data_IF_091669447485
#
_entry.id   IF_091669447485
#
_cell.length_a   1.000
_cell.length_b   1.000
_cell.length_c   1.000
_cell.angle_alpha   90.00
_cell.angle_beta   90.00
_cell.angle_gamma   90.00
#
_symmetry.space_group_name_H-M   'P 1'
#
loop_
_entity.id
_entity.type
_entity.pdbx_description
1 polymer ?
#
# COMPACT_ATOMS: atom_id res chain seq x y z
N UNK A 1 -1.42 -6.52 -11.33
CA UNK A 1 -2.80 -5.87 -12.39
C UNK A 1 -1.97 -7.05 -13.27
N UNK A 2 -2.89 -7.71 -14.16
CA UNK A 2 -2.60 -8.10 -15.67
C UNK A 2 -2.39 -6.52 -16.33
N UNK A 3 -1.16 -6.61 -17.18
CA UNK A 3 -0.76 -5.53 -17.89
C UNK A 3 -1.33 -5.38 -18.95
N UNK A 4 -1.92 -6.50 -19.42
CA UNK A 4 -3.34 -6.43 -20.46
C UNK A 4 -4.51 -6.53 -20.03
N UNK A 5 -5.42 -6.13 -20.69
CA UNK A 5 -6.99 -6.26 -20.78
C UNK A 5 -7.03 -7.25 -21.23
N UNK A 6 -8.84 -7.84 -21.28
CA UNK A 6 -8.82 -9.29 -21.97
C UNK A 6 -8.98 -8.81 -24.17
N UNK A 7 -8.90 -7.57 -24.30
CA UNK A 7 -8.46 -7.52 -25.70
C UNK A 7 -7.28 -6.63 -26.20
N UNK A 8 -5.96 -7.18 -24.85
CA UNK A 8 -4.92 -7.31 -25.60
C UNK A 8 -4.35 -5.30 -24.92
N UNK A 9 -4.80 -4.38 -24.51
CA UNK A 9 -4.89 -2.92 -24.38
C UNK A 9 -4.17 -2.68 -23.23
N UNK A 10 -3.38 -2.02 -23.15
CA UNK A 10 -2.35 -1.71 -21.70
C UNK A 10 -3.19 -1.26 -20.85
N UNK A 11 -3.43 -1.90 -19.80
CA UNK A 11 -4.52 -1.50 -19.20
C UNK A 11 -4.02 0.17 -18.14
N UNK A 12 -2.79 0.42 -18.05
CA UNK A 12 -2.06 1.64 -17.59
C UNK A 12 -2.75 2.96 -18.37
N UNK A 13 -2.65 2.27 -20.01
CA UNK A 13 -2.56 3.42 -20.88
C UNK A 13 -4.31 4.12 -20.90
N UNK A 14 -5.07 2.57 -20.98
CA UNK A 14 -6.91 2.60 -20.88
C UNK A 14 -7.14 3.90 -19.08
N UNK A 15 -6.31 3.92 -18.48
CA UNK A 15 -6.81 4.51 -17.26
C UNK A 15 -6.56 6.13 -17.40
N UNK A 16 -5.27 6.06 -17.89
CA UNK A 16 -4.95 7.67 -18.35
C UNK A 16 -6.08 8.76 -18.93
N UNK A 17 -7.06 7.84 -19.95
CA UNK A 17 -8.34 8.41 -20.81
C UNK A 17 -9.48 8.24 -20.07
N UNK A 18 -9.46 7.43 -18.76
CA UNK A 18 -10.55 7.47 -17.93
C UNK A 18 -11.46 8.58 -17.52
N UNK A 19 -12.77 8.57 -17.16
CA UNK A 19 -13.20 9.41 -16.23
C UNK A 19 -13.12 8.85 -14.99
N UNK A 20 -14.24 9.56 -13.92
CA UNK A 20 -14.21 9.53 -12.62
C UNK A 20 -14.55 8.14 -12.20
N UNK A 21 -15.85 8.12 -12.99
CA UNK A 21 -17.08 7.38 -12.63
C UNK A 21 -16.64 5.61 -13.45
N UNK A 22 -16.07 5.63 -14.64
CA UNK A 22 -15.12 4.52 -15.29
C UNK A 22 -14.01 4.41 -14.51
N UNK A 23 -13.06 5.02 -13.87
CA UNK A 23 -11.96 4.75 -12.98
C UNK A 23 -13.08 3.90 -11.52
N UNK A 24 -14.11 4.39 -10.73
CA UNK A 24 -14.14 4.08 -10.15
C UNK A 24 -14.80 2.75 -9.70
N UNK A 25 -15.59 2.49 -11.00
CA UNK A 25 -16.01 1.35 -11.36
C UNK A 25 -14.78 0.11 -11.75
N UNK A 26 -14.21 0.51 -12.52
CA UNK A 26 -13.07 -0.45 -13.02
C UNK A 26 -12.44 -1.23 -11.06
N UNK A 27 -12.19 0.01 -9.93
CA UNK A 27 -11.56 -0.11 -8.31
C UNK A 27 -12.47 -1.03 -7.72
N UNK A 28 -14.09 -0.27 -7.88
CA UNK A 28 -14.91 -1.75 -7.22
C UNK A 28 -14.87 -2.90 -7.69
N UNK A 29 -14.67 -3.26 -8.91
CA UNK A 29 -14.74 -4.30 -9.54
C UNK A 29 -13.56 -5.22 -9.79
N UNK A 30 -12.14 -4.58 -9.48
CA UNK A 30 -11.22 -5.32 -9.06
C UNK A 30 -10.87 -5.62 -7.39
N UNK A 31 -11.51 -4.78 -6.30
CA UNK A 31 -11.12 -5.17 -5.06
C UNK A 31 -12.60 -5.82 -4.94
N UNK A 32 -13.51 -6.06 -5.74
CA UNK A 32 -14.84 -6.83 -5.82
C UNK A 32 -14.33 -8.50 -5.13
N UNK A 33 -13.27 -8.61 -6.65
CA UNK A 33 -12.63 -9.81 -7.04
C UNK A 33 -11.22 -10.16 -6.20
N UNK A 34 -10.72 -9.14 -5.73
CA UNK A 34 -10.14 -9.55 -4.73
C UNK A 34 -10.89 -9.65 -2.85
N UNK A 35 -11.32 -9.66 -2.61
CA UNK A 35 -12.66 -10.25 -1.31
C UNK A 35 -13.00 -11.21 -1.65
N UNK A 36 -13.63 -11.08 -2.90
CA UNK A 36 -14.28 -12.83 -3.21
C UNK A 36 -13.34 -13.62 -3.25
N UNK A 37 -11.94 -13.79 -3.45
CA UNK A 37 -10.98 -14.69 -3.74
C UNK A 37 -10.38 -14.96 -2.28
N UNK A 38 -10.19 -13.76 -2.05
CA UNK A 38 -9.15 -14.45 -0.38
C UNK A 38 -10.41 -13.23 0.58
N UNK A 39 -11.42 -14.51 0.96
CA UNK A 39 -12.17 -13.74 1.94
C UNK A 39 -11.18 -13.47 3.75
N UNK A 40 -10.84 -14.44 3.68
CA UNK A 40 -9.64 -14.13 4.86
C UNK A 40 -8.95 -12.94 5.28
N UNK A 41 -9.10 -11.84 4.29
CA UNK A 41 -8.32 -10.44 4.43
C UNK A 41 -9.64 -9.15 4.66
N UNK A 42 -10.91 -9.88 4.71
CA UNK A 42 -11.87 -8.86 4.42
C UNK A 42 -11.74 -7.78 5.33
N UNK A 43 -12.03 -8.88 6.84
CA UNK A 43 -11.71 -8.04 8.01
C UNK A 43 -10.92 -6.32 7.60
N UNK A 44 -9.52 -7.11 7.31
CA UNK A 44 -8.30 -5.93 7.23
C UNK A 44 -8.69 -4.85 6.06
N UNK A 45 -9.38 -5.26 5.20
CA UNK A 45 -9.90 -4.62 3.91
C UNK A 45 -10.77 -3.67 4.45
N UNK A 46 -11.48 -3.78 5.23
CA UNK A 46 -13.14 -3.06 6.10
C UNK A 46 -12.92 -1.20 5.29
N UNK A 47 -12.39 -0.59 6.02
CA UNK A 47 -11.76 0.51 5.79
C UNK A 47 -11.92 0.94 4.24
N UNK A 48 -10.77 -0.21 3.65
CA UNK A 48 -11.13 0.27 2.01
C UNK A 48 -12.39 0.00 1.72
N UNK A 49 -13.21 -1.01 1.77
CA UNK A 49 -14.59 -1.52 1.65
C UNK A 49 -15.44 -0.50 1.63
N UNK A 50 -15.60 -0.01 2.92
CA UNK A 50 -16.04 1.49 2.87
C UNK A 50 -15.92 2.73 1.87
N UNK A 51 -14.75 2.94 1.72
CA UNK A 51 -14.71 3.74 0.70
C UNK A 51 -15.07 3.79 -0.65
N UNK A 52 -14.21 2.07 -0.95
CA UNK A 52 -14.82 2.11 -2.39
C UNK A 52 -15.91 1.83 -2.53
N UNK A 53 -17.21 0.99 -1.70
CA UNK A 53 -18.64 0.71 -1.78
C UNK A 53 -19.54 1.66 -1.09
N UNK A 54 -19.54 2.51 -0.33
CA UNK A 54 -20.26 3.36 0.03
C UNK A 54 -20.72 4.52 -0.90
N UNK A 55 -20.27 4.69 -2.17
CA UNK A 55 -20.40 5.84 -3.16
C UNK A 55 -19.93 6.81 -2.60
N UNK A 56 -18.58 7.27 -2.80
CA UNK A 56 -17.89 8.59 -2.07
C UNK A 56 -18.20 9.79 -3.42
N UNK A 57 -18.47 10.94 -2.61
CA UNK A 57 -19.36 12.05 -3.78
C UNK A 57 -18.34 12.32 -4.90
N UNK A 58 -18.85 12.89 -6.08
CA UNK A 58 -18.41 12.81 -7.24
C UNK A 58 -16.99 13.84 -7.19
N UNK A 59 -16.98 14.45 -6.26
CA UNK A 59 -15.54 15.21 -5.55
C UNK A 59 -14.16 14.24 -5.24
N UNK A 60 -14.38 13.20 -4.99
CA UNK A 60 -13.92 12.67 -4.27
C UNK A 60 -13.11 11.34 -4.96
N UNK A 61 -14.46 10.87 -6.18
CA UNK A 61 -14.00 10.10 -7.38
C UNK A 61 -12.75 10.99 -8.28
N UNK A 62 -13.70 11.75 -8.49
CA UNK A 62 -12.00 13.20 -9.03
C UNK A 62 -10.72 13.01 -9.03
N UNK A 63 -10.18 13.13 -7.18
CA UNK A 63 -9.35 13.16 -6.68
C UNK A 63 -8.51 11.84 -6.53
N UNK A 64 -9.34 10.87 -6.38
CA UNK A 64 -8.87 9.37 -6.53
C UNK A 64 -8.28 9.25 -8.48
N UNK A 65 -8.74 9.52 -9.36
CA UNK A 65 -8.22 9.55 -10.53
C UNK A 65 -7.54 10.03 -10.16
N UNK A 66 -7.24 11.54 -10.45
CA UNK A 66 -5.98 12.35 -10.66
C UNK A 66 -5.04 11.97 -9.66
N UNK A 67 -4.71 11.37 -8.43
CA UNK A 67 -3.81 10.04 -8.02
C UNK A 67 -3.52 9.43 -8.34
N UNK A 68 -4.39 8.49 -9.17
CA UNK A 68 -4.00 7.21 -9.81
C UNK A 68 -3.59 7.66 -11.05
N UNK A 69 -3.76 8.68 -11.98
CA UNK A 69 -3.33 9.11 -13.27
C UNK A 69 -1.95 9.74 -12.96
N UNK A 70 -1.87 10.17 -11.91
CA UNK A 70 -0.40 10.61 -11.33
C UNK A 70 1.05 9.66 -11.08
N UNK A 71 0.27 8.61 -10.87
CA UNK A 71 1.17 7.67 -9.84
C UNK A 71 1.53 6.89 -11.25
N UNK A 72 0.26 7.01 -12.08
CA UNK A 72 1.02 5.56 -13.25
C UNK A 72 1.75 7.00 -14.70
N UNK A 73 1.57 8.00 -14.41
CA UNK A 73 2.45 8.86 -15.48
C UNK A 73 4.07 8.91 -14.70
N UNK A 74 3.84 8.67 -13.06
CA UNK A 74 5.13 8.70 -12.46
C UNK A 74 5.78 7.40 -12.87
N UNK A 75 5.29 6.30 -13.48
CA UNK A 75 5.65 5.22 -13.29
C UNK A 75 5.83 3.57 -12.63
N UNK A 76 4.70 3.92 -11.48
CA UNK A 76 3.84 2.76 -10.76
C UNK A 76 4.06 1.45 -11.18
N UNK A 77 3.78 1.34 -12.44
CA UNK A 77 3.75 -0.27 -13.21
C UNK A 77 5.18 -0.89 -13.25
N UNK A 78 6.29 0.04 -13.40
CA UNK A 78 7.82 -0.29 -13.56
C UNK A 78 7.72 -0.59 -12.26
N UNK A 79 7.52 -0.12 -11.23
CA UNK A 79 7.35 -0.43 -9.05
C UNK A 79 6.61 -1.61 -8.80
N UNK A 80 5.34 -1.82 -9.81
CA UNK A 80 4.50 -2.95 -8.95
C UNK A 80 4.14 -3.93 -9.99
N UNK A 81 4.46 -3.66 -11.03
CA UNK A 81 3.93 -4.95 -12.12
C UNK A 81 5.27 -5.62 -12.22
N UNK A 82 6.52 -5.12 -11.85
CA UNK A 82 7.59 -6.41 -11.84
C UNK A 82 8.02 -7.24 -10.19
N UNK A 83 8.86 -7.82 -10.06
CA UNK A 83 9.14 -7.74 -8.75
C UNK A 83 9.94 -7.36 -8.26
N UNK A 84 10.33 -6.10 -8.59
CA UNK A 84 9.95 -4.99 -7.54
C UNK A 84 9.55 -4.59 -6.92
N UNK A 85 8.15 -5.09 -6.86
CA UNK A 85 7.17 -5.26 -5.89
C UNK A 85 7.62 -5.41 -4.39
N UNK A 86 8.57 -5.73 -4.74
CA UNK A 86 9.13 -6.85 -3.40
C UNK A 86 9.84 -5.58 -2.54
N UNK A 87 10.17 -5.46 -2.69
CA UNK A 87 11.76 -4.08 -2.77
C UNK A 87 11.06 -2.29 -2.76
N UNK A 88 9.62 -2.49 -3.15
CA UNK A 88 9.20 -0.46 -3.52
C UNK A 88 8.34 -1.01 -1.96
N UNK A 89 8.66 0.00 -1.42
CA UNK A 89 7.70 0.34 -0.20
C UNK A 89 7.07 1.71 -1.21
N UNK A 90 5.73 1.35 -1.70
CA UNK A 90 4.97 1.87 -2.51
C UNK A 90 3.94 3.05 -1.38
N UNK A 91 3.28 2.35 -0.99
CA UNK A 91 2.61 2.91 0.40
C UNK A 91 3.46 4.03 0.96
N UNK A 92 4.45 3.74 1.35
CA UNK A 92 5.36 4.29 2.09
C UNK A 92 5.10 6.19 1.74
N UNK A 93 5.75 5.68 0.48
CA UNK A 93 6.20 6.78 -0.99
C UNK A 93 4.81 7.32 -0.68
N UNK A 94 3.92 7.12 -1.43
CA UNK A 94 2.83 7.06 -1.67
C UNK A 94 2.18 8.74 -0.18
N UNK A 95 1.95 7.78 0.60
CA UNK A 95 1.91 8.58 1.99
C UNK A 95 2.52 9.96 2.33
N UNK A 96 3.93 9.40 1.95
CA UNK A 96 5.13 10.80 2.05
C UNK A 96 4.66 11.87 1.08
N UNK A 97 4.56 11.48 0.01
CA UNK A 97 4.29 12.71 -0.94
C UNK A 97 2.83 13.29 -0.52
N UNK A 98 1.73 12.38 -0.61
CA UNK A 98 0.37 13.23 -0.15
C UNK A 98 0.05 14.03 1.37
N UNK A 99 1.40 13.66 2.10
CA UNK A 99 1.10 14.52 3.71
C UNK A 99 2.05 16.25 3.44
N UNK A 100 0.94 16.27 3.98
CA UNK A 100 1.83 18.11 4.31
C UNK A 100 2.75 17.90 5.28
N UNK A 101 4.17 18.52 4.40
CA UNK A 101 5.00 18.38 5.71
C UNK A 101 4.89 18.87 7.06
N UNK A 102 3.92 20.22 7.12
CA UNK A 102 3.51 20.61 8.22
C UNK A 102 2.87 19.74 9.41
N UNK A 103 1.83 19.05 8.87
CA UNK A 103 1.13 17.68 9.35
C UNK A 103 2.02 16.43 9.58
N UNK A 104 2.99 16.53 9.14
CA UNK A 104 4.34 15.26 9.68
C UNK A 104 5.61 16.10 10.55
N UNK A 105 5.97 17.35 10.81
CA UNK A 105 6.38 17.50 11.53
C UNK A 105 5.21 18.13 13.45
N UNK A 106 4.68 17.70 12.50
CA UNK A 106 3.60 18.54 13.70
C UNK A 106 2.72 17.45 15.19
N UNK A 107 3.19 15.86 14.39
CA UNK A 107 3.01 14.96 14.83
C UNK A 107 4.17 13.78 15.61
N UNK A 108 4.89 14.33 15.51
CA UNK A 108 6.30 13.40 15.09
C UNK A 108 6.49 12.15 14.24
N UNK A 109 5.67 11.88 13.36
CA UNK A 109 5.39 11.28 12.27
C UNK A 109 6.79 11.03 11.09
N UNK A 110 7.83 10.82 11.57
CA UNK A 110 8.78 10.58 10.73
C UNK A 110 8.74 9.10 9.94
N UNK A 111 8.87 9.46 8.79
CA UNK A 111 8.79 8.08 7.33
C UNK A 111 10.74 7.70 7.85
N UNK A 112 10.42 6.41 7.67
CA UNK A 112 11.91 5.32 8.07
C UNK A 112 12.44 5.39 6.41
N UNK A 113 13.24 6.28 6.36
CA UNK A 113 13.64 5.52 4.29
C UNK A 113 14.08 4.22 4.14
N UNK A 114 13.31 3.75 2.70
CA UNK A 114 13.39 2.51 2.95
C UNK A 114 15.15 1.91 2.66
N UNK A 115 15.90 2.80 2.23
CA UNK A 115 17.38 2.20 2.87
C UNK A 115 18.53 2.03 4.01
N UNK A 116 17.36 2.83 5.20
CA UNK A 116 17.95 3.06 6.63
C UNK A 116 16.92 1.85 7.34
N UNK A 117 15.77 1.80 6.75
CA UNK A 117 14.96 0.19 7.08
C UNK A 117 15.99 -0.87 6.68
N UNK A 118 16.26 -0.79 5.64
CA UNK A 118 16.97 -2.35 5.35
C UNK A 118 18.35 -2.18 5.59
N UNK A 119 19.51 -1.19 5.99
CA UNK A 119 20.04 -1.10 7.14
C UNK A 119 20.20 -2.44 8.06
N UNK A 120 19.12 -1.31 8.75
CA UNK A 120 18.76 -1.79 10.17
C UNK A 120 18.02 -2.99 10.23
N UNK A 121 17.80 -3.65 9.44
CA UNK A 121 16.82 -5.15 8.64
C UNK A 121 18.35 -5.70 9.12
N UNK A 122 18.87 -5.53 8.37
CA UNK A 122 20.52 -6.27 7.85
C UNK A 122 21.49 -6.97 9.25
N UNK A 123 21.49 -5.63 10.43
CA UNK A 123 22.34 -5.53 10.67
C UNK A 123 21.55 -6.72 12.30
N UNK A 124 20.23 -6.66 11.97
CA UNK A 124 19.26 -7.50 12.95
C UNK A 124 19.58 -9.34 12.46
N UNK A 125 19.51 -9.91 13.47
CA UNK A 125 19.88 -11.72 13.40
C UNK A 125 18.18 -12.09 12.82
N UNK A 126 17.69 -12.28 12.26
CA UNK A 126 16.45 -12.28 12.08
C UNK A 126 16.51 -13.97 11.48
N UNK A 127 15.40 -14.51 12.34
CA UNK A 127 15.96 -16.02 12.53
C UNK A 127 14.21 -17.35 11.83
N UNK A 128 14.44 -17.57 11.28
CA UNK A 128 12.99 -18.43 10.45
C UNK A 128 12.71 -19.11 12.02
N UNK A 129 11.20 -19.32 12.39
CA UNK A 129 10.38 -19.25 13.22
C UNK A 129 10.38 -18.51 14.32
N UNK A 130 11.23 -17.25 14.10
CA UNK A 130 11.18 -15.94 15.43
C UNK A 130 10.20 -15.08 15.21
N UNK A 131 9.77 -13.83 16.04
CA UNK A 131 9.00 -12.93 16.31
C UNK A 131 9.91 -11.56 15.69
N UNK A 132 8.91 -10.92 14.93
CA UNK A 132 9.53 -9.36 14.29
C UNK A 132 8.57 -8.30 15.36
N UNK A 133 9.03 -7.32 15.82
CA UNK A 133 8.15 -7.16 16.54
C UNK A 133 7.96 -5.37 16.28
N UNK A 134 7.37 -4.48 15.89
CA UNK A 134 7.34 -3.25 15.43
C UNK A 134 6.42 -2.26 16.25
N UNK A 135 6.62 -1.46 17.32
CA UNK A 135 5.80 -0.51 18.18
C UNK A 135 5.02 0.29 17.73
N UNK A 136 5.71 0.81 16.36
CA UNK A 136 5.12 1.69 15.86
C UNK A 136 5.17 1.59 13.67
N UNK A 137 4.46 1.09 13.87
CA UNK A 137 4.55 0.44 12.94
C UNK A 137 4.70 1.00 11.11
N UNK A 138 4.19 1.85 11.31
CA UNK A 138 4.08 3.44 10.31
C UNK A 138 2.51 2.34 8.90
N UNK A 139 3.71 2.37 8.03
CA UNK A 139 3.62 2.31 6.87
C UNK A 139 4.24 0.14 6.47
N UNK A 140 4.27 -0.37 7.69
CA UNK A 140 5.07 -1.33 7.74
C UNK A 140 6.65 -1.21 6.83
N UNK A 141 7.09 -0.49 6.38
CA UNK A 141 8.17 -0.24 6.20
C UNK A 141 9.55 -1.00 6.34
N UNK A 142 9.58 -1.26 8.22
CA UNK A 142 10.40 -2.25 8.53
C UNK A 142 10.43 -3.28 8.31
N UNK A 143 8.99 -3.81 8.53
CA UNK A 143 8.62 -5.27 8.31
C UNK A 143 8.46 -5.94 7.26
N UNK A 144 8.31 -4.81 5.82
CA UNK A 144 8.68 -4.82 4.27
C UNK A 144 10.21 -4.78 4.14
N UNK A 145 11.66 -4.08 4.66
CA UNK A 145 12.72 -4.22 4.45
C UNK A 145 13.43 -5.64 5.00
N UNK A 146 12.84 -6.02 6.52
CA UNK A 146 12.96 -7.06 7.09
C UNK A 146 12.87 -8.49 6.05
N UNK A 147 11.44 -8.28 5.62
CA UNK A 147 11.32 -9.47 4.67
C UNK A 147 11.94 -9.09 3.57
N UNK A 148 12.69 -8.33 2.99
CA UNK A 148 13.68 -8.23 1.65
C UNK A 148 14.92 -9.00 2.28
N UNK A 149 15.50 -8.44 3.50
CA UNK A 149 16.23 -9.08 3.82
C UNK A 149 16.60 -10.83 4.38
N UNK A 150 15.43 -11.05 4.95
CA UNK A 150 15.27 -12.36 5.14
C UNK A 150 15.47 -13.09 3.57
N UNK A 151 14.89 -13.02 2.40
CA UNK A 151 14.79 -13.20 1.22
C UNK A 151 16.34 -13.52 0.62
N UNK A 152 16.94 -12.27 0.59
CA UNK A 152 18.14 -12.13 -0.01
C UNK A 152 19.07 -12.85 0.67
N UNK A 153 18.76 -13.45 1.82
CA UNK A 153 19.52 -14.85 2.98
C UNK A 153 19.02 -16.24 2.60
N UNK A 154 18.01 -15.97 1.37
CA UNK A 154 17.48 -17.47 1.08
C UNK A 154 16.95 -18.12 2.04
N UNK A 155 15.97 -17.15 2.99
CA UNK A 155 14.90 -18.01 3.36
C UNK A 155 13.61 -16.99 3.44
N UNK A 156 12.74 -18.18 4.44
CA UNK A 156 11.22 -17.98 4.01
C UNK A 156 10.86 -17.24 4.84
N UNK A 157 10.37 -15.49 4.64
CA UNK A 157 9.91 -14.59 5.83
C UNK A 157 8.55 -15.00 5.98
N UNK A 158 8.03 -16.26 5.22
CA UNK A 158 6.06 -16.65 5.80
C UNK A 158 6.30 -17.31 7.13
N UNK A 159 7.50 -17.38 7.69
CA UNK A 159 8.02 -18.41 9.07
C UNK A 159 8.21 -17.62 10.08
N UNK A 160 8.23 -16.28 9.66
CA UNK A 160 8.25 -14.99 11.22
C UNK A 160 7.01 -15.07 11.11
N UNK A 161 6.72 -14.61 12.61
CA UNK A 161 5.64 -13.98 13.25
C UNK A 161 5.58 -12.43 13.30
N UNK A 162 4.92 -11.66 12.84
CA UNK A 162 5.17 -10.41 12.35
C UNK A 162 3.99 -9.29 13.45
N UNK A 163 4.52 -8.75 14.54
CA UNK A 163 3.56 -8.12 15.76
C UNK A 163 3.70 -6.68 15.38
N UNK A 164 2.94 -5.63 14.84
CA UNK A 164 2.45 -4.51 14.35
C UNK A 164 2.12 -3.76 15.37
N UNK A 165 2.17 -2.49 16.08
CA UNK A 165 1.34 -1.65 16.91
C UNK A 165 1.38 -0.48 15.92
N UNK A 166 0.21 0.41 15.85
CA UNK A 166 0.61 1.66 15.77
C UNK A 166 -0.75 1.95 16.65
N UNK A 167 -0.36 3.63 16.97
CA UNK A 167 -1.00 4.55 17.40
C UNK A 167 -1.86 5.68 16.54
N UNK A 168 -2.70 5.76 16.20
CA UNK A 168 -2.77 7.34 15.26
C UNK A 168 -3.50 7.78 16.45
N UNK A 169 -3.42 8.90 17.27
CA UNK A 169 -3.45 9.38 18.37
C UNK A 169 -4.77 10.03 18.02
N UNK A 170 -5.51 10.50 16.55
CA UNK A 170 -6.63 11.31 16.01
C UNK A 170 -8.18 10.39 16.99
N UNK A 171 -8.68 11.22 17.67
CA UNK A 171 -9.93 10.80 17.98
C UNK A 171 -10.89 10.42 16.63
N UNK A 172 -11.31 9.43 16.17
CA UNK A 172 -12.15 8.87 15.58
C UNK A 172 -13.62 10.01 15.44
N UNK A 173 -13.70 11.07 14.75
CA UNK A 173 -15.19 11.62 15.07
C UNK A 173 -16.24 10.35 14.48
N UNK A 174 -16.80 10.35 15.92
CA UNK A 174 -17.68 9.20 16.29
C UNK A 174 -18.96 9.72 14.71
N UNK A 175 -19.45 8.58 14.07
CA UNK A 175 -20.62 8.51 13.62
C UNK A 175 -21.54 9.50 14.01
N UNK A 176 -22.61 10.32 13.11
CA UNK A 176 -23.44 10.80 13.41
C UNK A 176 -24.39 9.75 14.33
#
# INVERSE_FOLDING_TARGET
>A
MPEKDSCGHIVSESVLNWDADTFHDFARHTWSSVIRHRTEITHLLYPMIAWIFDDPDRGVRGHALAVAQAALCAGQTHLTGTERRFDVDLLGTVLTVLRPKSALKARGQFYTPGSVAKLLAGMSDIREHSNVADPMMGTGGMFRAAAEVIREQGRDPRTIRWIGCDVDSSPWPAPP
#
